data_IF_324702523394
#
_entry.id   IF_324702523394
#
_cell.length_a   1.000
_cell.length_b   1.000
_cell.length_c   1.000
_cell.angle_alpha   90.00
_cell.angle_beta   90.00
_cell.angle_gamma   90.00
#
_symmetry.space_group_name_H-M   'P 1'
#
loop_
_entity.id
_entity.type
_entity.pdbx_description
1 polymer ?
#
# COMPACT_ATOMS: atom_id res chain seq x y z
N UNK A 1 -18.71 -23.94 14.03
CA UNK A 1 -18.18 -22.69 14.23
C UNK A 1 -17.54 -21.85 13.01
N UNK A 2 -18.69 -20.78 12.47
CA UNK A 2 -18.45 -20.17 11.35
C UNK A 2 -17.33 -19.46 11.28
N UNK A 3 -16.15 -19.78 10.90
CA UNK A 3 -15.27 -19.12 10.22
C UNK A 3 -15.21 -18.17 9.83
N UNK A 4 -15.39 -16.94 10.06
CA UNK A 4 -16.05 -15.71 9.30
C UNK A 4 -14.58 -15.69 8.36
N UNK A 5 -14.84 -15.84 7.12
CA UNK A 5 -13.99 -15.78 6.38
C UNK A 5 -13.74 -14.04 6.24
N UNK A 6 -13.53 -13.25 6.66
CA UNK A 6 -13.38 -11.90 6.46
C UNK A 6 -11.77 -11.77 6.05
N UNK A 7 -12.38 -11.48 4.46
CA UNK A 7 -10.73 -11.33 3.43
C UNK A 7 -10.32 -10.44 4.06
N UNK A 8 -9.39 -10.43 4.48
CA UNK A 8 -8.26 -9.29 4.78
C UNK A 8 -7.74 -9.04 4.33
N UNK A 9 -7.60 -7.76 3.16
CA UNK A 9 -7.36 -7.48 2.18
C UNK A 9 -5.92 -7.06 2.69
N UNK A 10 -4.69 -8.21 1.62
CA UNK A 10 -3.52 -7.37 2.55
C UNK A 10 -3.09 -5.98 1.06
N UNK A 11 -2.27 -5.38 2.01
CA UNK A 11 -1.71 -4.01 0.79
C UNK A 11 -1.19 -4.97 -0.68
N UNK A 12 -0.46 -5.59 -0.86
CA UNK A 12 -0.08 -6.51 -1.63
C UNK A 12 -1.24 -6.59 -2.73
N UNK A 13 -2.60 -7.34 -2.22
CA UNK A 13 -3.59 -7.34 -3.05
C UNK A 13 -4.41 -6.38 -3.53
N UNK A 14 -4.37 -5.02 -2.55
CA UNK A 14 -4.97 -3.73 -3.00
C UNK A 14 -4.05 -3.44 -4.09
N UNK A 15 -3.14 -2.93 -3.96
CA UNK A 15 -1.76 -2.17 -4.90
C UNK A 15 -2.16 -3.19 -6.40
N UNK A 16 -2.17 -4.67 -6.25
CA UNK A 16 -2.28 -5.32 -7.65
C UNK A 16 -3.41 -5.30 -7.95
N UNK A 17 -4.83 -5.02 -7.16
CA UNK A 17 -5.99 -5.34 -8.17
C UNK A 17 -6.04 -3.69 -8.41
N UNK A 18 -5.63 -2.36 -7.93
CA UNK A 18 -5.39 -0.82 -8.65
C UNK A 18 -4.72 -0.96 -9.98
N UNK A 19 -3.13 -1.79 -9.87
CA UNK A 19 -2.64 -1.79 -11.06
C UNK A 19 -2.65 -2.69 -12.21
N UNK A 20 -3.92 -3.76 -11.57
CA UNK A 20 -4.38 -4.46 -12.70
C UNK A 20 -6.19 -3.95 -13.38
N UNK A 21 -6.58 -2.99 -12.46
CA UNK A 21 -7.27 -2.14 -13.21
C UNK A 21 -6.76 -0.84 -14.53
N UNK A 22 -5.97 -0.73 -15.11
CA UNK A 22 -4.84 -0.21 -16.04
C UNK A 22 -5.21 1.27 -15.62
N UNK A 23 -5.07 1.84 -14.33
CA UNK A 23 -4.82 3.07 -14.44
C UNK A 23 -3.81 4.07 -14.90
N UNK A 24 -4.45 5.06 -15.32
CA UNK A 24 -4.08 6.17 -15.80
C UNK A 24 -2.69 6.99 -15.15
N UNK A 25 -1.59 7.60 -15.66
CA UNK A 25 -0.25 7.86 -15.10
C UNK A 25 -1.14 8.79 -14.22
N UNK A 26 -1.58 9.67 -14.32
CA UNK A 26 -2.23 10.86 -13.44
C UNK A 26 -2.93 10.37 -12.12
N UNK A 27 -3.58 9.16 -12.23
CA UNK A 27 -3.72 8.10 -11.14
C UNK A 27 -3.29 7.49 -10.65
N UNK A 28 -2.32 6.67 -10.97
CA UNK A 28 -1.19 6.47 -10.16
C UNK A 28 -0.28 7.16 -9.85
N UNK A 29 -0.22 8.74 -9.77
CA UNK A 29 0.44 9.83 -9.25
C UNK A 29 -0.40 9.71 -7.98
N UNK A 30 -1.57 9.81 -8.20
CA UNK A 30 -2.31 10.85 -7.17
C UNK A 30 -2.98 9.25 -6.10
N UNK A 31 -2.68 8.15 -6.70
CA UNK A 31 -3.11 7.49 -5.61
C UNK A 31 -2.86 7.09 -4.21
N UNK A 32 -3.33 6.96 -3.28
CA UNK A 32 -3.49 7.32 -1.80
C UNK A 32 -4.14 5.56 -1.66
N UNK A 33 -3.19 5.44 -0.49
CA UNK A 33 -4.17 3.57 0.17
C UNK A 33 -5.68 4.02 0.86
N UNK A 34 -6.70 2.93 0.74
CA UNK A 34 -7.46 3.41 1.47
C UNK A 34 -7.47 3.75 2.78
N UNK A 35 -8.69 4.98 3.31
CA UNK A 35 -8.55 5.00 4.83
C UNK A 35 -8.34 4.31 6.02
N UNK A 36 -8.78 2.88 5.53
CA UNK A 36 -8.74 1.80 6.45
C UNK A 36 -7.23 1.46 6.77
N UNK A 37 -6.74 0.91 5.76
CA UNK A 37 -5.19 0.28 5.56
C UNK A 37 -4.18 1.87 6.02
N UNK A 38 -4.24 2.70 5.87
CA UNK A 38 -3.80 3.92 6.64
C UNK A 38 -3.87 4.02 8.25
N UNK A 39 -5.00 3.96 8.77
CA UNK A 39 -5.54 3.54 9.97
C UNK A 39 -4.64 2.44 10.40
N UNK A 40 -4.82 1.13 10.02
CA UNK A 40 -4.03 0.32 9.94
C UNK A 40 -2.46 0.23 10.44
N UNK A 41 -1.55 0.74 9.12
CA UNK A 41 -0.47 1.15 9.10
C UNK A 41 -0.04 2.37 10.90
N UNK A 42 -0.81 2.94 10.69
CA UNK A 42 -0.46 4.20 12.12
C UNK A 42 -0.92 3.27 13.09
N UNK A 43 -1.42 2.89 13.51
CA UNK A 43 -2.03 1.41 14.78
C UNK A 43 -1.17 0.60 15.30
N UNK A 44 -0.07 0.10 14.00
CA UNK A 44 0.86 -0.62 13.74
C UNK A 44 2.24 0.17 14.32
N UNK A 45 2.24 1.49 13.93
CA UNK A 45 3.30 2.20 14.22
C UNK A 45 3.46 2.45 16.05
N UNK A 46 2.37 2.66 16.35
CA UNK A 46 2.29 3.06 17.12
C UNK A 46 2.36 2.05 18.61
N UNK A 47 2.34 0.58 17.82
CA UNK A 47 2.27 -0.55 18.92
C UNK A 47 3.73 -1.16 18.55
N UNK A 48 4.01 -0.90 17.76
CA UNK A 48 5.69 -0.95 17.21
C UNK A 48 6.84 0.07 18.20
N UNK A 49 6.18 0.85 18.86
CA UNK A 49 6.93 2.03 19.59
C UNK A 49 6.75 1.55 21.03
N UNK A 50 5.74 0.57 21.19
CA UNK A 50 5.59 0.13 22.63
C UNK A 50 6.28 -1.44 22.83
N UNK A 51 6.61 -1.89 21.55
CA UNK A 51 7.38 -3.27 21.44
C UNK A 51 6.25 -4.42 21.42
N UNK A 52 5.12 -4.21 21.32
CA UNK A 52 3.64 -5.02 21.73
C UNK A 52 3.33 -5.99 19.96
N UNK A 53 4.64 -5.74 19.11
CA UNK A 53 3.63 -6.06 17.65
C UNK A 53 4.07 -7.14 18.07
N UNK A 54 3.43 -8.22 17.51
CA UNK A 54 2.79 -10.05 17.39
C UNK A 54 4.03 -10.31 16.05
N UNK A 55 4.37 -11.49 15.65
CA UNK A 55 5.43 -11.61 14.55
C UNK A 55 4.43 -11.60 13.02
N UNK A 56 2.93 -11.74 13.35
CA UNK A 56 2.07 -11.21 12.18
C UNK A 56 2.02 -9.68 11.34
N UNK A 57 2.25 -8.71 13.12
CA UNK A 57 2.09 -7.76 12.98
C UNK A 57 3.36 -7.06 12.16
N UNK A 58 4.41 -7.59 12.25
CA UNK A 58 5.38 -6.87 12.01
C UNK A 58 5.84 -7.57 10.72
N UNK A 59 5.27 -8.53 10.14
CA UNK A 59 5.08 -9.12 9.15
C UNK A 59 4.80 -7.78 7.88
N UNK A 60 3.16 -7.36 8.26
CA UNK A 60 2.32 -6.60 8.03
C UNK A 60 3.05 -5.19 7.51
N UNK A 61 3.93 -5.22 8.93
CA UNK A 61 4.32 -3.68 8.80
C UNK A 61 5.63 -3.35 8.02
N UNK A 62 6.11 -4.46 7.82
CA UNK A 62 7.12 -4.80 6.75
C UNK A 62 6.62 -4.89 5.21
N UNK A 63 5.69 -5.42 5.24
CA UNK A 63 4.78 -5.39 3.10
C UNK A 63 4.55 -3.80 3.39
N UNK A 64 3.65 -3.48 4.59
CA UNK A 64 3.69 -1.47 4.63
C UNK A 64 4.53 -0.78 3.92
N UNK A 65 5.72 -0.87 4.36
CA UNK A 65 6.91 -0.64 4.14
C UNK A 65 7.61 -0.42 2.59
N UNK A 66 7.77 -2.02 2.33
CA UNK A 66 8.15 -2.33 1.15
C UNK A 66 6.89 -1.67 -0.26
N UNK A 67 5.26 -1.70 0.31
CA UNK A 67 4.84 -1.00 -0.75
C UNK A 67 4.64 0.28 -1.08
N UNK A 68 4.99 0.71 0.02
CA UNK A 68 5.42 2.15 0.14
C UNK A 68 6.40 2.71 -0.94
N UNK A 69 7.89 1.93 -0.49
CA UNK A 69 8.83 2.01 -1.32
C UNK A 69 8.80 2.00 -2.75
N UNK A 70 8.21 0.98 -3.14
CA UNK A 70 7.46 0.48 -4.27
C UNK A 70 6.54 1.49 -5.29
N UNK A 71 5.66 1.98 -4.20
CA UNK A 71 4.53 3.12 -5.02
C UNK A 71 5.45 4.38 -5.18
N UNK A 72 6.10 4.56 -4.56
CA UNK A 72 6.88 5.83 -4.64
C UNK A 72 8.22 5.86 -5.70
N UNK A 73 8.39 4.98 -6.06
CA UNK A 73 9.61 4.48 -7.33
C UNK A 73 8.47 4.48 -8.24
N UNK A 74 7.26 4.21 -8.19
CA UNK A 74 6.41 3.82 -9.26
C UNK A 74 5.85 5.54 -10.05
N UNK A 75 5.18 5.78 -9.06
CA UNK A 75 4.96 7.58 -9.22
C UNK A 75 6.11 8.13 -9.59
N UNK A 76 7.44 8.40 -9.11
CA UNK A 76 8.31 8.93 -10.10
C UNK A 76 8.63 8.63 -11.64
N UNK A 77 8.59 7.15 -11.83
CA UNK A 77 8.76 7.06 -13.09
C UNK A 77 7.79 7.44 -13.91
N UNK A 78 6.32 7.47 -13.69
CA UNK A 78 5.47 7.50 -14.02
C UNK A 78 5.49 9.03 -14.65
N UNK A 79 5.99 10.33 -13.59
CA UNK A 79 6.03 11.63 -14.03
C UNK A 79 7.12 11.36 -15.09
N UNK A 80 8.32 10.94 -14.88
CA UNK A 80 9.66 11.03 -15.62
C UNK A 80 8.75 10.69 -17.08
N UNK A 81 7.89 9.94 -17.31
CA UNK A 81 7.68 9.42 -18.39
C UNK A 81 6.21 10.22 -19.17
N UNK A 82 5.32 10.79 -18.35
CA UNK A 82 4.51 12.24 -18.90
C UNK A 82 5.09 13.38 -19.29
N UNK A 83 6.17 13.71 -18.21
CA UNK A 83 7.02 14.65 -18.89
C UNK A 83 7.78 14.44 -20.15
N UNK A 84 8.55 13.54 -20.58
CA UNK A 84 9.04 12.73 -21.79
C UNK A 84 7.86 13.01 -23.05
N UNK A 85 6.36 12.74 -22.87
CA UNK A 85 5.54 12.53 -23.77
C UNK A 85 4.89 13.89 -24.14
N UNK A 86 5.34 15.20 -23.09
CA UNK A 86 4.92 16.37 -23.37
C UNK A 86 6.19 17.09 -24.48
N UNK A 87 7.65 16.59 -23.80
CA UNK A 87 8.24 17.29 -25.13
C UNK A 87 8.19 16.78 -26.56
#
# INVERSE_FOLDING_TARGET
SLMQTTTTQTIFGIITDFLASNPSPEEIIAYRLPEALQSQAHALLARNTEGLLTFEEQQAMFDFMRIDEMMSMLKAKTRLKLSKMLE
#
